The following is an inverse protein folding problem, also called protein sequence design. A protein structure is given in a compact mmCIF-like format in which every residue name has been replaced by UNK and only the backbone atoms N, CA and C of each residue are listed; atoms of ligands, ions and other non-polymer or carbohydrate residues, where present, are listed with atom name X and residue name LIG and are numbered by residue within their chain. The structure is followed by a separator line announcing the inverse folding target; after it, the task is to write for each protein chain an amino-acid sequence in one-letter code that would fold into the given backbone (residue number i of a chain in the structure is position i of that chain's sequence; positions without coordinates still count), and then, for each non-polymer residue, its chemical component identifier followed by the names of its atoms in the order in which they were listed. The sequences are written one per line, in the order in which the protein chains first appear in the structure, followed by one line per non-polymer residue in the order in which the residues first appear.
data_IF_508468323538
#
_entry.id   IF_508468323538
#
_cell.length_a   1.000
_cell.length_b   1.000
_cell.length_c   1.000
_cell.angle_alpha   90.00
_cell.angle_beta   90.00
_cell.angle_gamma   90.00
#
_symmetry.space_group_name_H-M   'P 1'
#
loop_
_entity.id
_entity.type
_entity.pdbx_description
1 polymer ?
#
# COMPACT_ATOMS: atom_id res chain seq x y z
N UNK A 1 -2.48 5.62 3.66
CA UNK A 1 -3.07 5.47 5.04
C UNK A 1 -4.41 6.27 5.34
N UNK A 2 -5.65 6.74 5.50
CA UNK A 2 -6.39 7.22 5.83
C UNK A 2 -6.19 7.73 7.00
N UNK A 3 -5.55 7.60 8.27
CA UNK A 3 -5.32 8.28 9.70
C UNK A 3 -4.41 7.32 10.31
N UNK A 4 -3.74 8.19 11.24
CA UNK A 4 -2.59 7.54 12.09
C UNK A 4 -2.93 7.23 13.52
N UNK A 5 -3.27 6.16 13.23
CA UNK A 5 -4.26 5.33 15.20
C UNK A 5 -2.64 5.32 15.85
N UNK A 6 -1.75 4.21 15.63
CA UNK A 6 -0.66 3.43 16.00
C UNK A 6 0.61 4.69 17.11
N UNK A 7 0.06 4.15 18.29
CA UNK A 7 1.58 4.74 18.90
C UNK A 7 2.76 4.93 18.49
N UNK A 8 3.20 3.74 17.71
CA UNK A 8 4.84 3.50 17.37
C UNK A 8 4.96 4.71 16.14
N UNK A 9 4.14 4.76 15.11
CA UNK A 9 4.60 5.12 13.76
C UNK A 9 4.37 6.41 14.32
N UNK A 10 3.16 6.95 14.87
CA UNK A 10 2.77 8.42 15.94
C UNK A 10 4.10 9.17 16.03
N UNK A 11 5.03 8.51 17.84
CA UNK A 11 6.15 8.87 18.03
C UNK A 11 7.03 8.75 16.96
N UNK A 12 7.09 7.94 16.16
CA UNK A 12 8.50 8.01 14.62
C UNK A 12 8.46 9.56 13.87
N UNK A 13 6.74 9.70 13.64
CA UNK A 13 6.80 11.15 13.06
C UNK A 13 7.07 12.20 13.84
N UNK A 14 6.51 11.94 15.09
CA UNK A 14 6.57 12.79 16.02
C UNK A 14 8.79 13.46 16.61
N UNK A 15 8.97 12.53 16.22
CA UNK A 15 10.51 12.48 16.40
C UNK A 15 10.71 13.17 15.23
N UNK A 16 10.66 12.61 13.83
CA UNK A 16 10.94 13.42 12.85
C UNK A 16 9.99 14.90 12.32
N UNK A 17 9.45 15.47 13.06
CA UNK A 17 8.84 16.96 13.32
C UNK A 17 10.26 17.26 14.26
N UNK A 18 10.71 17.05 15.25
CA UNK A 18 11.66 17.28 16.23
C UNK A 18 12.78 17.63 15.35
N UNK A 19 13.10 17.01 14.65
CA UNK A 19 14.03 16.49 13.57
C UNK A 19 14.14 17.45 12.72
N UNK A 20 13.35 17.75 11.67
CA UNK A 20 12.73 19.00 10.76
C UNK A 20 13.40 20.14 11.48
N UNK A 21 13.86 20.09 12.35
CA UNK A 21 14.36 21.74 12.86
C UNK A 21 16.05 21.45 14.24
N UNK A 22 16.83 21.41 13.75
CA UNK A 22 17.97 22.18 13.16
C UNK A 22 18.35 21.35 12.17
N UNK A 23 19.21 22.36 10.98
CA UNK A 23 19.66 21.23 9.69
C UNK A 23 20.74 20.40 10.02
N UNK A 24 21.33 20.25 10.76
CA UNK A 24 22.37 18.90 11.24
C UNK A 24 21.61 17.45 11.16
N UNK A 25 20.60 18.17 12.23
CA UNK A 25 19.31 17.09 12.46
C UNK A 25 18.47 16.36 11.72
N UNK A 26 18.65 17.33 11.09
CA UNK A 26 17.63 17.14 9.38
C UNK A 26 18.56 16.18 8.37
N UNK A 27 19.79 16.64 8.12
CA UNK A 27 20.37 15.63 7.54
C UNK A 27 20.44 14.38 7.61
N UNK A 28 20.42 13.85 8.92
CA UNK A 28 20.29 12.22 9.78
C UNK A 28 19.18 12.21 9.27
N UNK A 29 18.33 12.57 9.68
CA UNK A 29 16.85 12.46 9.40
C UNK A 29 16.88 11.90 7.81
N UNK A 30 17.17 12.88 6.74
CA UNK A 30 17.18 12.62 5.12
C UNK A 30 17.86 11.15 5.48
N UNK A 31 19.21 11.22 5.43
CA UNK A 31 19.72 9.59 5.35
C UNK A 31 18.91 8.37 5.72
N UNK A 32 18.92 8.80 7.04
CA UNK A 32 18.03 7.68 7.77
C UNK A 32 16.95 7.02 6.98
N UNK A 33 15.56 8.07 6.56
CA UNK A 33 14.59 8.01 5.53
C UNK A 33 14.99 7.02 4.17
N UNK A 34 15.80 7.83 3.71
CA UNK A 34 16.51 7.32 2.28
C UNK A 34 17.05 6.29 2.03
N UNK A 35 17.83 5.95 3.28
CA UNK A 35 18.62 4.94 3.68
C UNK A 35 17.29 3.71 3.66
N UNK A 36 16.40 4.12 4.32
CA UNK A 36 15.31 2.71 4.61
C UNK A 36 14.47 2.23 3.24
N UNK A 37 13.92 3.68 2.37
CA UNK A 37 13.55 3.30 1.00
C UNK A 37 14.18 3.16 -0.07
N UNK A 38 15.69 3.02 0.08
CA UNK A 38 16.67 2.76 -1.15
C UNK A 38 16.31 1.30 -1.51
N UNK A 39 16.18 0.61 -2.42
CA UNK A 39 16.46 -0.19 -2.93
C UNK A 39 18.21 -1.02 -3.46
N UNK A 40 18.95 0.26 -3.85
CA UNK A 40 20.57 0.08 -3.88
C UNK A 40 21.28 1.65 -3.98
N UNK A 41 22.37 1.44 -4.06
CA UNK A 41 23.20 2.43 -3.76
C UNK A 41 23.06 3.63 -4.68
N UNK A 42 22.53 3.47 -5.79
CA UNK A 42 22.19 4.50 -7.10
C UNK A 42 21.12 5.48 -6.40
N UNK A 43 20.01 4.75 -6.47
CA UNK A 43 18.91 5.30 -5.67
C UNK A 43 18.78 5.91 -3.98
N UNK A 44 19.68 5.14 -3.49
CA UNK A 44 20.14 6.01 -2.43
C UNK A 44 20.32 7.51 -2.20
N UNK A 45 21.43 7.31 -3.18
CA UNK A 45 22.25 8.60 -3.70
C UNK A 45 21.30 9.86 -4.04
N UNK A 46 20.21 9.54 -5.38
CA UNK A 46 19.06 9.80 -6.18
C UNK A 46 18.34 10.71 -5.14
N UNK A 47 17.70 9.33 -3.64
CA UNK A 47 16.56 10.51 -2.82
C UNK A 47 17.49 11.19 -2.41
N UNK A 48 18.72 11.11 -1.91
CA UNK A 48 19.24 12.17 -0.58
C UNK A 48 19.31 13.13 -1.18
N UNK A 49 20.14 13.13 -2.67
CA UNK A 49 20.35 14.47 -3.17
C UNK A 49 18.68 15.37 -3.26
N UNK A 50 17.98 14.54 -3.63
CA UNK A 50 16.71 15.00 -3.81
C UNK A 50 16.17 15.95 -2.49
N UNK A 51 16.25 14.82 -1.62
CA UNK A 51 15.92 15.32 -0.01
C UNK A 51 16.61 16.60 0.55
N UNK A 52 17.92 16.90 0.00
CA UNK A 52 18.87 17.80 0.80
C UNK A 52 18.69 19.29 0.12
N UNK A 53 17.73 18.99 -0.67
CA UNK A 53 17.12 20.60 -1.48
C UNK A 53 15.72 20.92 -0.79
N UNK A 54 15.08 19.75 -0.09
CA UNK A 54 13.72 20.69 0.52
C UNK A 54 14.38 21.48 1.63
N UNK A 55 12.71 22.27 1.72
CA UNK A 55 13.06 23.02 3.05
C UNK A 55 13.10 22.27 4.14
N UNK A 56 13.37 22.87 5.45
CA UNK A 56 12.88 22.43 6.63
C UNK A 56 11.16 22.49 7.27
N UNK A 57 11.11 23.71 7.08
CA UNK A 57 9.25 24.04 7.43
C UNK A 57 8.55 23.21 6.11
N UNK A 58 9.08 22.93 5.13
CA UNK A 58 8.17 22.08 4.34
C UNK A 58 8.04 20.42 4.86
N UNK A 59 9.14 20.09 5.09
CA UNK A 59 9.73 18.77 5.92
C UNK A 59 8.98 18.31 6.71
N UNK A 60 8.69 19.69 8.07
CA UNK A 60 8.22 19.58 9.03
C UNK A 60 6.25 19.93 9.02
N UNK A 61 6.16 20.60 8.05
CA UNK A 61 4.41 20.89 8.14
C UNK A 61 3.94 18.98 7.29
N UNK A 62 4.80 18.69 6.49
CA UNK A 62 4.21 17.48 5.76
C UNK A 62 4.13 16.54 6.88
N UNK A 63 5.11 16.41 8.33
CA UNK A 63 5.26 15.30 9.10
C UNK A 63 4.01 16.08 10.39
N UNK A 64 3.94 17.14 10.83
CA UNK A 64 2.70 18.04 11.23
C UNK A 64 1.16 17.45 10.46
N UNK A 65 1.31 17.52 9.53
CA UNK A 65 -0.21 17.19 8.76
C UNK A 65 -0.23 15.72 8.84
N UNK A 66 0.50 15.15 8.89
CA UNK A 66 0.30 13.19 8.52
C UNK A 66 -0.17 12.80 9.72
N UNK A 67 0.48 13.24 11.11
CA UNK A 67 -0.32 13.32 12.80
C UNK A 67 -1.81 13.56 12.30
N UNK A 68 -1.99 14.75 11.88
CA UNK A 68 -3.29 14.96 12.29
C UNK A 68 -4.57 15.07 10.79
N UNK A 69 -4.04 14.43 9.88
CA UNK A 69 -5.26 13.52 8.81
C UNK A 69 -5.43 12.64 8.73
N UNK A 70 -6.93 12.81 9.18
CA UNK A 70 -8.06 11.53 9.05
C UNK A 70 -9.33 11.73 8.09
N UNK A 71 -9.24 10.83 7.31
CA UNK A 71 -10.58 10.97 6.06
C UNK A 71 -11.26 9.71 6.27
N UNK A 72 -10.89 8.69 7.61
CA UNK A 72 -11.62 7.41 7.63
C UNK A 72 -12.99 7.38 6.97
N UNK A 73 -13.77 8.19 7.55
CA UNK A 73 -14.94 8.76 7.94
C UNK A 73 -15.29 9.20 6.67
N UNK A 74 -14.71 9.96 5.82
CA UNK A 74 -14.84 10.41 4.39
C UNK A 74 -14.72 9.37 3.03
N UNK A 75 -14.27 7.67 3.71
CA UNK A 75 -13.81 6.64 3.11
C UNK A 75 -15.09 6.62 1.84
N UNK A 76 -16.00 6.45 2.72
CA UNK A 76 -17.52 5.72 1.81
C UNK A 76 -18.25 6.82 0.71
N UNK A 77 -17.53 7.67 0.89
CA UNK A 77 -17.72 9.09 -0.21
C UNK A 77 -16.83 8.55 -1.72
N UNK A 78 -15.77 7.98 -1.56
CA UNK A 78 -15.18 7.50 -2.74
C UNK A 78 -15.55 6.25 -3.46
N UNK A 79 -16.28 6.84 -4.79
CA UNK A 79 -16.93 5.67 -5.08
C UNK A 79 -16.72 4.85 -6.24
N UNK A 80 -15.60 5.33 -6.49
CA UNK A 80 -14.44 4.76 -7.85
C UNK A 80 -13.62 3.60 -7.36
N UNK A 81 -13.82 2.73 -8.86
CA UNK A 81 -13.12 1.57 -7.86
C UNK A 81 -11.39 1.73 -7.35
N UNK A 82 -10.80 1.20 -5.99
CA UNK A 82 -9.89 1.65 -5.62
C UNK A 82 -8.76 0.87 -5.56
N UNK A 83 -7.57 0.59 -5.99
CA UNK A 83 -6.75 -0.65 -6.06
C UNK A 83 -5.47 0.06 -4.63
N UNK A 84 -5.68 -1.26 -4.10
CA UNK A 84 -5.13 -1.10 -2.42
C UNK A 84 -3.69 -1.80 -2.87
N UNK A 85 -2.55 -1.22 -2.34
CA UNK A 85 -1.42 -2.36 -2.85
C UNK A 85 -0.59 -2.32 -1.59
N UNK A 86 0.19 -3.67 -0.95
CA UNK A 86 0.89 -2.97 0.31
C UNK A 86 2.14 -4.20 0.18
N UNK A 87 2.83 -4.21 0.87
CA UNK A 87 4.25 -5.17 1.07
C UNK A 87 3.47 -6.02 1.84
N UNK A 88 4.21 -7.59 1.57
CA UNK A 88 3.21 -8.71 2.67
C UNK A 88 3.88 -8.49 4.10
N UNK A 89 5.22 -8.37 3.76
CA UNK A 89 5.90 -8.06 5.38
C UNK A 89 5.80 -6.48 5.81
N UNK A 90 5.06 -5.64 5.33
CA UNK A 90 4.99 -4.18 6.26
C UNK A 90 3.45 -4.31 7.20
N UNK A 91 4.44 -5.37 7.76
CA UNK A 91 3.15 -5.78 9.18
C UNK A 91 2.43 -4.50 9.93
N UNK A 92 3.35 -3.54 9.97
CA UNK A 92 3.14 -2.46 10.66
C UNK A 92 1.76 -1.27 10.31
N UNK A 93 1.51 -1.52 8.44
CA UNK A 93 0.67 -0.64 7.78
C UNK A 93 -0.35 -1.83 7.24
N UNK A 94 -0.67 -3.09 7.95
CA UNK A 94 -1.73 -3.81 7.56
C UNK A 94 -2.82 -3.35 8.30
N UNK A 95 -3.18 -3.06 9.78
CA UNK A 95 -4.30 -2.46 10.05
C UNK A 95 -4.58 -1.48 9.67
N UNK A 96 -4.00 -0.87 8.87
CA UNK A 96 -4.09 0.55 7.72
C UNK A 96 -5.00 0.51 6.57
N UNK A 97 -4.52 -0.94 5.83
CA UNK A 97 -4.86 -1.62 4.62
C UNK A 97 -6.18 -1.96 4.87
N UNK A 98 -6.94 -2.47 5.96
CA UNK A 98 -7.80 -2.93 6.54
C UNK A 98 -8.91 -2.16 6.68
N UNK A 99 -8.28 -0.38 7.51
CA UNK A 99 -9.11 0.17 7.47
C UNK A 99 -9.95 1.04 5.98
N UNK A 100 -8.32 0.94 5.15
CA UNK A 100 -8.72 1.53 3.79
C UNK A 100 -9.73 0.83 3.19
N UNK A 101 -9.87 -0.86 3.50
CA UNK A 101 -10.65 -1.69 2.67
C UNK A 101 -11.55 -1.45 2.90
N UNK A 102 -11.87 -1.92 4.45
CA UNK A 102 -13.08 -1.64 4.95
C UNK A 102 -14.33 -0.47 4.61
N UNK A 103 -13.77 0.87 4.94
CA UNK A 103 -13.72 2.31 4.46
C UNK A 103 -14.49 2.68 2.83
N UNK A 104 -13.52 1.65 1.83
CA UNK A 104 -13.87 1.95 0.80
C UNK A 104 -15.20 0.71 -0.05
N UNK A 105 -16.44 1.29 -0.54
CA UNK A 105 -17.04 0.63 -0.64
C UNK A 105 -16.52 -0.41 -1.74
N UNK A 106 -15.59 -0.11 -2.77
CA UNK A 106 -15.14 -0.28 -4.32
C UNK A 106 -13.31 -0.77 -4.17
N UNK A 107 -13.42 -1.47 -3.26
CA UNK A 107 -11.78 -1.56 -2.81
C UNK A 107 -11.69 -2.98 -3.21
N UNK A 108 -10.29 -3.10 -4.17
CA UNK A 108 -9.47 -4.69 -4.12
C UNK A 108 -8.27 -4.35 -3.04
N UNK A 109 -7.57 -5.50 -2.43
CA UNK A 109 -6.51 -5.61 -1.67
C UNK A 109 -5.36 -5.77 -2.07
N UNK A 110 -4.37 -5.66 -2.43
CA UNK A 110 -3.04 -7.08 -2.57
C UNK A 110 -1.71 -6.93 -1.76
N UNK A 111 -1.77 -7.72 -1.56
CA UNK A 111 -0.61 -8.19 -0.77
C UNK A 111 0.65 -8.44 -1.61
N UNK A 112 1.70 -7.49 -1.84
CA UNK A 112 3.14 -8.11 -2.78
C UNK A 112 3.90 -9.13 -1.86
N UNK A 113 3.72 -10.77 -1.91
CA UNK A 113 4.21 -11.87 -1.12
C UNK A 113 5.94 -11.27 -1.27
N UNK A 114 6.25 -10.87 -0.01
CA UNK A 114 7.72 -10.53 0.51
C UNK A 114 8.54 -9.63 0.25
N UNK A 115 7.51 -8.03 0.13
CA UNK A 115 7.35 -7.35 -0.33
C UNK A 115 7.33 -6.35 0.69
N UNK A 116 8.43 -5.57 1.00
CA UNK A 116 8.21 -4.16 2.30
C UNK A 116 7.62 -2.93 1.81
N UNK A 117 7.69 -2.41 2.97
CA UNK A 117 6.47 -0.90 2.51
C UNK A 117 7.27 0.05 1.21
N UNK A 118 8.21 0.13 0.74
CA UNK A 118 8.29 1.11 -0.26
C UNK A 118 8.32 0.27 -1.34
N UNK A 119 7.26 -0.55 -1.87
CA UNK A 119 6.68 -1.22 -3.22
C UNK A 119 6.95 -0.65 -4.31
N UNK A 120 6.29 0.86 -4.65
CA UNK A 120 6.98 1.22 -5.93
C UNK A 120 8.56 1.31 -6.38
N UNK A 121 9.35 0.94 -5.53
CA UNK A 121 10.75 0.67 -5.46
C UNK A 121 11.74 -0.64 -5.78
N UNK A 122 10.87 -0.81 -4.43
CA UNK A 122 11.81 -2.47 -4.13
C UNK A 122 10.84 -3.75 -5.07
N UNK A 123 9.43 -3.47 -5.43
CA UNK A 123 8.69 -3.97 -5.79
C UNK A 123 8.05 -3.10 -7.28
N UNK A 124 8.62 -2.77 -7.81
CA UNK A 124 7.94 -2.20 -9.30
C UNK A 124 7.58 -3.05 -10.50
N UNK A 125 8.09 -3.71 -10.54
CA UNK A 125 7.70 -4.88 -11.62
C UNK A 125 6.71 -5.48 -11.38
N UNK A 126 6.48 -6.08 -9.91
CA UNK A 126 4.96 -6.61 -9.52
C UNK A 126 3.98 -6.00 -9.48
N UNK A 127 4.24 -4.99 -9.18
CA UNK A 127 3.62 -3.70 -8.52
C UNK A 127 2.55 -3.32 -9.56
N UNK A 128 3.65 -2.80 -10.97
CA UNK A 128 3.02 -2.79 -12.02
C UNK A 128 2.32 -4.12 -12.98
N UNK A 129 2.76 -5.17 -13.02
CA UNK A 129 2.06 -6.27 -13.51
C UNK A 129 0.34 -6.32 -12.63
N UNK A 130 0.39 -6.44 -11.30
CA UNK A 130 -0.90 -5.50 -10.56
C UNK A 130 -1.98 -4.47 -11.27
N UNK A 131 -1.34 -3.94 -11.56
CA UNK A 131 -2.10 -2.97 -11.77
C UNK A 131 -2.50 -2.81 -13.22
N UNK A 132 -1.50 -3.56 -13.96
CA UNK A 132 -2.20 -4.06 -15.65
C UNK A 132 -3.36 -4.73 -15.18
N UNK A 133 -2.93 -6.20 -14.68
CA UNK A 133 -4.01 -7.12 -14.13
C UNK A 133 -5.51 -6.30 -13.80
N UNK A 134 -5.41 -5.51 -12.92
CA UNK A 134 -6.69 -4.74 -12.34
C UNK A 134 -7.18 -3.73 -13.45
N UNK A 135 -6.55 -3.00 -14.10
CA UNK A 135 -7.29 -1.88 -14.91
C UNK A 135 -7.66 -2.49 -15.83
N UNK A 136 -7.16 -3.78 -16.43
CA UNK A 136 -7.55 -4.82 -17.23
C UNK A 136 -9.29 -5.16 -17.16
N UNK A 137 -8.91 -5.97 -15.50
CA UNK A 137 -10.24 -6.29 -14.79
C UNK A 137 -11.13 -5.40 -14.95
N UNK A 138 -10.85 -4.26 -14.81
CA UNK A 138 -12.25 -3.17 -14.57
C UNK A 138 -12.43 -2.75 -15.91
N UNK A 139 -12.26 -2.94 -17.37
CA UNK A 139 -12.64 -2.94 -18.88
C UNK A 139 -13.94 -4.29 -18.83
N UNK A 140 -13.57 -5.26 -17.71
CA UNK A 140 -14.15 -6.56 -18.08
C UNK A 140 -15.47 -6.52 -17.07
N UNK A 141 -15.70 -5.06 -16.43
CA UNK A 141 -17.00 -5.40 -15.50
C UNK A 141 -18.54 -5.33 -16.29
N UNK A 142 -18.16 -5.75 -17.58
CA UNK A 142 -19.56 -5.95 -18.01
C UNK A 142 -20.23 -7.31 -18.29
N UNK A 143 -18.75 -8.26 -17.79
CA UNK A 143 -19.74 -9.72 -17.83
C UNK A 143 -19.27 -10.12 -16.68
N UNK A 144 -20.71 -10.89 -16.11
CA UNK A 144 -20.64 -11.30 -14.95
C UNK A 144 -20.07 -12.78 -14.30
N UNK A 145 -19.00 -12.57 -14.47
CA UNK A 145 -17.82 -13.80 -14.21
C UNK A 145 -16.58 -13.39 -13.66
N UNK A 146 -16.29 -11.66 -12.82
CA UNK A 146 -15.89 -10.77 -12.50
C UNK A 146 -14.47 -11.94 -11.24
N UNK A 147 -15.39 -12.56 -10.57
CA UNK A 147 -14.92 -12.90 -9.48
C UNK A 147 -14.11 -14.53 -10.14
N UNK A 148 -14.61 -15.00 -10.93
CA UNK A 148 -13.35 -16.41 -12.13
C UNK A 148 -11.80 -15.81 -12.28
N UNK A 149 -12.00 -14.61 -12.85
CA UNK A 149 -10.90 -13.79 -13.51
C UNK A 149 -10.21 -13.69 -11.80
N UNK A 150 -10.23 -12.92 -10.86
CA UNK A 150 -10.09 -12.61 -9.59
C UNK A 150 -9.21 -13.95 -9.09
N UNK A 151 -10.05 -15.10 -8.67
CA UNK A 151 -9.62 -16.36 -8.79
C UNK A 151 -8.34 -16.48 -9.42
N UNK A 152 -8.48 -16.58 -10.85
CA UNK A 152 -7.66 -17.45 -11.84
C UNK A 152 -5.89 -16.04 -11.66
N UNK A 153 -5.87 -15.05 -11.61
CA UNK A 153 -4.91 -14.10 -11.16
C UNK A 153 -4.59 -14.39 -10.01
N UNK A 154 -5.51 -14.75 -8.99
CA UNK A 154 -4.88 -15.30 -7.09
C UNK A 154 -3.90 -16.99 -7.36
N UNK A 155 -4.87 -17.24 -7.89
CA UNK A 155 -4.02 -19.10 -8.76
C UNK A 155 -2.33 -18.97 -9.22
N UNK A 156 -2.53 -17.88 -10.56
CA UNK A 156 -1.47 -17.41 -10.86
C UNK A 156 -0.18 -16.91 -9.82
N UNK A 157 -1.02 -15.93 -9.03
CA UNK A 157 0.03 -15.48 -8.31
C UNK A 157 0.59 -16.49 -7.20
N UNK A 158 0.01 -17.45 -6.50
CA UNK A 158 -0.04 -18.54 -5.92
C UNK A 158 -0.69 -19.86 -5.57
N UNK A 159 -0.38 -20.81 -5.91
CA UNK A 159 -1.10 -21.98 -6.52
C UNK A 159 -1.18 -22.24 -5.58
N UNK A 160 -0.66 -22.68 -4.24
CA UNK A 160 -0.86 -23.76 -3.58
C UNK A 160 -2.19 -23.79 -2.47
N UNK A 161 -2.56 -22.29 -2.38
CA UNK A 161 -3.72 -21.81 -1.92
C UNK A 161 -5.17 -22.04 -1.92
N UNK A 162 -5.04 -22.24 -3.30
CA UNK A 162 -6.28 -22.21 -4.13
C UNK A 162 -6.36 -23.46 -5.41
N UNK A 163 -7.54 -23.55 -5.08
CA UNK A 163 -8.33 -25.04 -6.10
C UNK A 163 -8.34 -24.50 -7.85
N UNK A 164 -8.18 -25.34 -8.54
CA UNK A 164 -8.56 -25.13 -9.77
C UNK A 164 -9.79 -24.46 -10.17
N UNK A 165 -9.51 -23.09 -11.10
CA UNK A 165 -11.06 -22.57 -11.32
C UNK A 165 -11.99 -23.37 -12.39
N UNK A 166 -11.70 -24.45 -13.11
CA UNK A 166 -12.24 -25.31 -14.10
C UNK A 166 -13.18 -26.46 -13.18
N UNK A 167 -12.66 -26.48 -11.81
CA UNK A 167 -13.38 -27.26 -10.85
C UNK A 167 -14.35 -26.97 -10.32
N UNK A 168 -14.82 -25.68 -10.37
CA UNK A 168 -15.88 -24.76 -10.37
C UNK A 168 -17.09 -24.86 -10.99
N UNK A 169 -18.26 -25.33 -10.70
CA UNK A 169 -19.56 -25.34 -11.91
C UNK A 169 -19.81 -23.79 -12.80
N UNK A 170 -20.20 -24.03 -13.87
CA UNK A 170 -20.56 -22.78 -14.46
C UNK A 170 -22.40 -21.84 -13.31
N UNK A 171 -22.57 -22.25 -12.97
CA UNK A 171 -23.61 -21.92 -11.92
C UNK A 171 -22.60 -21.91 -10.48
N UNK A 172 -21.73 -21.96 -10.29
CA UNK A 172 -21.56 -22.17 -8.91
C UNK A 172 -21.33 -20.41 -8.44
N UNK A 173 -21.95 -20.44 -7.12
CA UNK A 173 -21.90 -18.95 -6.18
C UNK A 173 -20.95 -18.77 -5.96
N UNK A 174 -20.04 -17.19 -5.60
CA UNK A 174 -18.61 -17.38 -5.26
C UNK A 174 -18.02 -18.10 -4.10
N UNK A 175 -17.09 -18.45 -3.64
CA UNK A 175 -16.83 -19.29 -2.64
C UNK A 175 -16.88 -18.47 -1.99
N UNK A 176 -17.98 -18.88 -0.46
CA UNK A 176 -17.35 -18.10 0.68
C UNK A 176 -16.40 -18.33 1.14
N UNK A 177 -15.73 -17.01 1.59
CA UNK A 177 -14.18 -17.07 1.95
C UNK A 177 -14.65 -16.98 3.71
N UNK A 178 -14.38 -18.04 3.57
CA UNK A 178 -14.39 -18.40 5.74
C UNK A 178 -12.95 -18.30 5.71
N UNK A 179 -12.89 -17.48 6.90
CA UNK A 179 -12.06 -16.91 7.54
C UNK A 179 -11.68 -18.05 8.84
N UNK A 180 -10.54 -18.94 8.54
CA UNK A 180 -10.19 -20.22 9.50
C UNK A 180 -9.63 -18.50 10.85
N UNK A 181 -10.18 -19.19 11.45
CA UNK A 181 -10.15 -18.44 12.65
C UNK A 181 -8.30 -18.67 13.56
#
# INVERSE_FOLDING_TARGET
MSELTDTYNRIRIWLAIRMANPSRIMNFLIRAITYGNADKKTTYQELKDHALQDKADNVRSYFEQSLRYNCTNSLSKIKQPVLLIYGEKDVDFHPYAQILHRGLPHSSLFFIKDAKHPVPIQSAARMNDIIHLWVDSLKEKEQKERWKLDLAIAQKLNPQLYRNVNEYSSDAEPPIYTQEQ
#
